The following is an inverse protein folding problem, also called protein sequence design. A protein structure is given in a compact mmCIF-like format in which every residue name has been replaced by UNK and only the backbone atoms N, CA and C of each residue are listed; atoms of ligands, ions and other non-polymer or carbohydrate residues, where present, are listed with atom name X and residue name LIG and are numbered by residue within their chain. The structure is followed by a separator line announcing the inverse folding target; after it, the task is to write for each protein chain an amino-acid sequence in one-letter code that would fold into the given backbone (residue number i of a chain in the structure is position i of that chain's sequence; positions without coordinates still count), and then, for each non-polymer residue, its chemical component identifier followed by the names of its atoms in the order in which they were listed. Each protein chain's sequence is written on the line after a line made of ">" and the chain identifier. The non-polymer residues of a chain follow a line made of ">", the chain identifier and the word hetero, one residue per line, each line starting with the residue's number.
data_IF_753798242836
#
_entry.id   IF_753798242836
#
_cell.length_a   1.000
_cell.length_b   1.000
_cell.length_c   1.000
_cell.angle_alpha   90.00
_cell.angle_beta   90.00
_cell.angle_gamma   90.00
#
_symmetry.space_group_name_H-M   'P 1'
#
loop_
_entity.id
_entity.type
_entity.pdbx_description
1 polymer ?
#
# COMPACT_ATOMS: atom_id res chain seq x y z
N UNK A 1 4.76 19.80 73.30
CA UNK A 1 5.82 18.91 72.75
C UNK A 1 4.84 17.31 72.14
N UNK A 2 4.81 17.11 71.11
CA UNK A 2 4.60 16.10 69.96
C UNK A 2 3.86 16.75 68.83
N UNK A 3 4.82 17.19 67.96
CA UNK A 3 4.90 16.95 66.31
C UNK A 3 4.05 15.92 66.39
N UNK A 4 3.07 15.89 64.81
CA UNK A 4 3.14 14.76 63.80
C UNK A 4 2.73 15.27 62.09
N UNK A 5 3.45 15.48 61.69
CA UNK A 5 4.26 15.52 60.36
C UNK A 5 3.06 15.17 59.21
N UNK A 6 2.69 16.20 58.24
CA UNK A 6 1.84 15.76 57.21
C UNK A 6 2.80 15.55 56.24
N UNK A 7 2.82 14.18 56.39
CA UNK A 7 3.29 13.42 55.05
C UNK A 7 2.46 14.02 53.64
N UNK A 8 3.28 14.93 53.09
CA UNK A 8 3.01 15.32 51.51
C UNK A 8 3.42 14.25 50.74
N UNK A 9 2.66 13.33 50.48
CA UNK A 9 2.95 12.13 49.10
C UNK A 9 2.84 13.21 47.79
N UNK A 10 4.18 13.41 47.74
CA UNK A 10 4.38 13.91 46.07
C UNK A 10 4.19 12.39 45.02
N UNK A 11 3.02 12.37 44.67
CA UNK A 11 2.80 11.94 43.41
C UNK A 11 3.32 12.56 42.67
N UNK A 12 4.43 11.57 41.70
CA UNK A 12 5.08 12.06 41.06
C UNK A 12 4.18 11.37 39.70
N UNK A 13 3.76 11.74 39.26
CA UNK A 13 2.76 11.16 38.02
C UNK A 13 3.23 10.94 36.85
N UNK A 14 4.21 9.68 36.65
CA UNK A 14 5.29 9.49 35.40
C UNK A 14 4.40 9.94 34.64
N UNK A 15 4.47 11.04 33.80
CA UNK A 15 3.33 11.29 32.27
C UNK A 15 4.06 10.24 31.44
N UNK A 16 2.72 9.55 30.94
CA UNK A 16 3.40 8.45 29.60
C UNK A 16 3.86 9.04 28.30
N UNK A 17 4.74 8.44 27.99
CA UNK A 17 5.31 9.34 27.17
C UNK A 17 5.03 8.79 25.70
N UNK A 18 4.29 7.77 25.68
CA UNK A 18 3.45 7.05 24.68
C UNK A 18 2.62 7.54 23.55
N UNK A 19 2.24 8.72 24.20
CA UNK A 19 0.94 9.47 23.44
C UNK A 19 2.19 11.02 22.93
N UNK A 20 2.89 11.26 23.54
CA UNK A 20 3.25 12.28 22.68
C UNK A 20 4.53 11.61 20.99
N UNK A 21 5.04 10.81 21.70
CA UNK A 21 5.97 10.13 20.31
C UNK A 21 4.96 8.92 19.40
N UNK A 22 3.74 9.25 19.90
CA UNK A 22 2.62 9.02 18.38
C UNK A 22 2.62 10.00 17.75
N UNK A 23 2.17 11.18 18.35
CA UNK A 23 1.93 12.28 17.64
C UNK A 23 3.57 13.16 16.86
N UNK A 24 4.42 12.86 17.25
CA UNK A 24 5.80 13.19 17.17
C UNK A 24 6.01 12.46 15.45
N UNK A 25 5.65 11.03 15.78
CA UNK A 25 5.91 9.93 14.90
C UNK A 25 4.92 10.91 13.18
N UNK A 26 3.51 10.75 13.89
CA UNK A 26 2.83 11.49 12.47
C UNK A 26 2.85 12.69 12.26
N UNK A 27 3.49 14.07 13.10
CA UNK A 27 4.13 15.13 12.47
C UNK A 27 5.07 15.14 11.97
N UNK A 28 6.05 14.12 11.72
CA UNK A 28 7.22 13.61 11.28
C UNK A 28 7.27 13.33 9.91
N UNK A 29 5.64 12.25 9.90
CA UNK A 29 5.56 11.97 8.39
C UNK A 29 4.95 12.61 7.78
N UNK A 30 3.78 13.51 8.86
CA UNK A 30 3.39 14.37 7.97
C UNK A 30 4.14 15.87 7.11
N UNK A 31 5.44 15.69 7.70
CA UNK A 31 6.23 17.35 7.38
C UNK A 31 7.34 16.04 6.21
N UNK A 32 7.43 15.10 6.09
CA UNK A 32 7.51 14.30 5.08
C UNK A 32 7.07 13.90 3.71
N UNK A 33 5.97 13.97 4.02
CA UNK A 33 5.05 13.96 3.04
C UNK A 33 4.78 15.30 2.34
N UNK A 34 5.11 16.48 3.21
CA UNK A 34 4.78 17.47 2.77
C UNK A 34 5.93 17.97 1.88
N UNK A 35 7.03 17.27 2.18
CA UNK A 35 8.42 17.52 1.20
C UNK A 35 8.14 17.13 0.06
N UNK A 36 7.79 15.63 -0.09
CA UNK A 36 7.92 15.23 -1.32
C UNK A 36 6.91 15.97 -2.57
N UNK A 37 7.62 15.74 -3.55
CA UNK A 37 7.33 16.33 -4.94
C UNK A 37 5.94 15.57 -5.21
N UNK A 38 5.85 14.87 -5.08
CA UNK A 38 3.77 14.31 -5.86
C UNK A 38 2.61 14.93 -4.48
N UNK A 39 2.63 15.50 -4.04
CA UNK A 39 2.11 16.90 -3.20
C UNK A 39 0.45 15.66 -2.91
N UNK A 40 0.73 14.53 -1.95
CA UNK A 40 -0.54 13.61 -2.09
C UNK A 40 -1.90 14.51 -2.20
N UNK A 41 -2.77 14.40 -2.31
CA UNK A 41 -4.33 15.04 -2.25
C UNK A 41 -5.20 14.28 -1.24
N UNK A 42 -4.38 12.52 -1.33
CA UNK A 42 -5.60 11.96 -0.18
C UNK A 42 -5.64 12.56 1.41
N UNK A 43 -6.51 12.63 1.52
CA UNK A 43 -6.56 13.12 3.13
C UNK A 43 -6.89 11.41 3.84
N UNK A 44 -6.81 11.93 5.50
CA UNK A 44 -7.30 10.08 6.21
C UNK A 44 -8.77 11.11 6.16
N UNK A 45 -9.72 10.14 5.46
CA UNK A 45 -11.19 10.24 5.40
C UNK A 45 -11.56 8.63 6.12
N UNK A 46 -12.42 8.56 6.40
CA UNK A 46 -13.41 7.58 6.91
C UNK A 46 -14.22 7.36 5.63
N UNK A 47 -14.43 5.78 5.20
CA UNK A 47 -14.96 5.64 4.00
C UNK A 47 -16.75 5.75 4.25
N UNK A 48 -17.70 5.86 3.76
CA UNK A 48 -18.48 6.49 3.87
C UNK A 48 -19.64 5.68 4.55
N UNK A 49 -19.51 4.29 4.43
CA UNK A 49 -19.44 3.27 4.93
C UNK A 49 -19.14 2.71 6.51
N UNK A 50 -18.48 3.75 6.79
CA UNK A 50 -18.07 3.95 7.90
C UNK A 50 -18.52 4.38 9.11
N UNK A 51 -19.06 3.76 10.08
CA UNK A 51 -20.28 3.81 11.36
C UNK A 51 -19.87 5.26 12.05
N UNK A 52 -18.15 6.19 11.80
CA UNK A 52 -17.73 7.17 12.33
C UNK A 52 -18.13 8.78 11.46
N UNK A 53 -18.64 7.92 9.89
CA UNK A 53 -18.50 8.98 8.99
C UNK A 53 -19.48 9.87 9.32
N UNK A 54 -19.51 11.07 9.21
CA UNK A 54 -20.64 12.12 8.94
C UNK A 54 -21.66 11.90 8.00
N UNK A 55 -22.36 10.98 7.46
CA UNK A 55 -23.00 10.76 6.09
C UNK A 55 -24.02 10.25 7.25
N UNK A 56 -25.27 10.42 7.48
CA UNK A 56 -26.24 9.95 8.78
C UNK A 56 -27.04 9.05 7.90
N UNK A 57 -27.31 8.74 6.59
CA UNK A 57 -28.56 8.36 7.11
C UNK A 57 -28.22 6.91 5.54
N UNK A 58 -27.50 6.05 5.49
CA UNK A 58 -27.97 4.68 5.34
C UNK A 58 -28.35 3.26 6.46
N UNK A 59 -28.56 3.54 7.37
CA UNK A 59 -28.78 3.06 8.49
C UNK A 59 -29.87 2.00 8.30
N UNK A 60 -31.34 2.53 7.88
CA UNK A 60 -32.49 2.14 7.14
C UNK A 60 -32.53 1.49 6.51
N UNK A 61 -31.62 1.14 4.82
CA UNK A 61 -30.74 0.40 4.11
C UNK A 61 -29.80 -0.92 4.62
N UNK A 62 -29.05 -0.43 5.08
CA UNK A 62 -27.89 -1.69 5.92
C UNK A 62 -28.91 -2.39 6.86
N UNK A 63 -29.84 -1.97 7.92
CA UNK A 63 -30.71 -2.70 8.20
C UNK A 63 -31.63 -3.65 7.90
N UNK A 64 -32.23 -2.96 6.96
CA UNK A 64 -33.15 -3.79 5.89
C UNK A 64 -32.17 -4.71 5.16
N UNK A 65 -31.48 -4.68 4.39
CA UNK A 65 -30.73 -5.62 3.79
C UNK A 65 -30.19 -6.78 4.82
N UNK A 66 -29.59 -6.22 6.18
CA UNK A 66 -29.25 -7.48 7.39
C UNK A 66 -30.47 -8.44 7.33
N UNK A 67 -31.75 -7.57 7.58
CA UNK A 67 -33.01 -8.24 7.84
C UNK A 67 -33.52 -9.24 6.66
N UNK A 68 -33.59 -8.66 5.23
CA UNK A 68 -33.48 -9.64 4.35
C UNK A 68 -32.67 -10.56 4.43
N UNK A 69 -31.43 -10.91 4.09
CA UNK A 69 -30.48 -11.46 4.19
C UNK A 69 -30.60 -12.44 5.28
N UNK A 70 -30.87 -12.21 6.76
CA UNK A 70 -30.83 -13.16 8.14
C UNK A 70 -32.43 -13.99 7.89
N UNK A 71 -33.59 -12.75 6.82
CA UNK A 71 -34.55 -13.46 7.06
C UNK A 71 -35.07 -14.84 6.31
N UNK A 72 -34.53 -14.31 4.77
CA UNK A 72 -34.35 -15.59 3.78
C UNK A 72 -32.98 -16.11 4.25
N UNK A 73 -32.03 -15.86 4.39
CA UNK A 73 -30.52 -16.93 4.83
C UNK A 73 -30.70 -17.58 6.23
N UNK A 74 -31.62 -17.42 6.82
CA UNK A 74 -31.56 -18.56 8.30
C UNK A 74 -32.56 -19.56 7.49
N UNK A 75 -33.33 -19.28 6.69
CA UNK A 75 -34.55 -20.46 6.45
C UNK A 75 -33.80 -21.27 5.21
N UNK A 76 -32.90 -20.92 4.41
CA UNK A 76 -32.17 -22.11 3.30
C UNK A 76 -31.16 -22.16 4.32
N UNK A 77 -30.25 -21.76 5.09
CA UNK A 77 -29.23 -22.71 5.87
C UNK A 77 -30.07 -23.56 6.46
N UNK A 78 -30.89 -23.23 7.57
CA UNK A 78 -32.33 -24.39 8.52
C UNK A 78 -32.47 -25.69 7.71
N UNK A 79 -32.98 -25.29 6.08
CA UNK A 79 -33.56 -26.40 5.53
C UNK A 79 -32.17 -27.07 4.86
N UNK A 80 -30.87 -26.50 4.27
CA UNK A 80 -29.60 -27.28 4.24
C UNK A 80 -28.77 -28.23 5.32
N UNK A 81 -28.73 -27.11 6.56
CA UNK A 81 -28.88 -28.43 7.91
C UNK A 81 -29.16 -28.98 8.07
N UNK A 82 -30.64 -29.21 8.04
CA UNK A 82 -31.40 -30.05 9.00
C UNK A 82 -31.84 -31.80 7.22
N UNK A 83 -31.54 -31.15 5.88
CA UNK A 83 -31.58 -31.60 5.06
C UNK A 83 -30.28 -32.24 4.77
N UNK A 84 -29.15 -31.76 4.42
CA UNK A 84 -27.68 -32.29 4.05
C UNK A 84 -27.05 -32.12 5.26
N UNK A 85 -26.90 -31.80 6.11
CA UNK A 85 -26.19 -31.79 7.37
C UNK A 85 -25.36 -30.40 7.30
N UNK A 86 -23.89 -30.54 8.20
CA UNK A 86 -22.77 -29.67 8.27
C UNK A 86 -21.86 -30.23 6.63
N UNK A 87 -22.09 -30.34 5.33
CA UNK A 87 -21.70 -30.26 4.44
C UNK A 87 -20.53 -29.96 3.85
N UNK A 88 -19.91 -28.77 4.48
CA UNK A 88 -18.91 -27.68 4.26
C UNK A 88 -17.74 -28.52 4.25
N UNK A 89 -16.96 -29.06 3.64
CA UNK A 89 -15.77 -29.88 4.10
C UNK A 89 -14.89 -28.39 3.45
N UNK A 90 -14.08 -28.10 4.67
CA UNK A 90 -12.81 -27.18 3.85
C UNK A 90 -11.74 -27.79 2.83
N UNK A 91 -11.92 -29.02 3.83
CA UNK A 91 -10.48 -29.66 2.65
C UNK A 91 -11.13 -29.56 0.89
N UNK A 92 -12.27 -30.02 0.51
CA UNK A 92 -13.33 -29.67 -1.08
C UNK A 92 -12.75 -28.27 -1.58
N UNK A 93 -13.02 -27.63 -0.79
CA UNK A 93 -12.87 -26.04 -0.75
C UNK A 93 -11.51 -25.61 -1.55
N UNK A 94 -10.40 -26.64 -0.69
CA UNK A 94 -8.86 -26.49 -0.49
C UNK A 94 -8.36 -27.21 -1.79
N UNK A 95 -9.35 -28.36 -2.30
CA UNK A 95 -9.48 -29.39 -3.65
C UNK A 95 -10.00 -28.31 -4.83
N UNK A 96 -10.73 -27.66 -4.57
CA UNK A 96 -11.60 -26.61 -5.76
C UNK A 96 -10.72 -25.55 -6.04
N UNK A 97 -10.45 -25.40 -5.38
CA UNK A 97 -8.72 -23.44 -5.57
C UNK A 97 -7.71 -24.61 -6.01
N UNK A 98 -7.16 -25.82 -5.55
CA UNK A 98 -5.84 -26.24 -6.01
C UNK A 98 -5.93 -26.86 -7.19
N UNK A 99 -6.87 -27.53 -7.68
CA UNK A 99 -7.05 -28.51 -8.68
C UNK A 99 -6.72 -29.79 -8.73
N UNK A 100 -6.83 -30.30 -7.63
CA UNK A 100 -6.61 -31.57 -7.34
C UNK A 100 -7.23 -33.01 -7.82
N UNK A 101 -7.96 -32.63 -8.71
CA UNK A 101 -8.73 -33.44 -9.25
C UNK A 101 -8.35 -34.08 -11.08
N UNK A 102 -7.50 -33.72 -10.84
CA UNK A 102 -6.44 -33.94 -12.48
C UNK A 102 -4.81 -34.41 -12.19
N UNK A 103 -5.17 -35.78 -11.27
CA UNK A 103 -3.91 -36.36 -11.47
C UNK A 103 -2.11 -35.65 -11.87
N UNK A 104 -2.05 -34.54 -11.64
CA UNK A 104 -0.69 -34.37 -11.74
C UNK A 104 -0.16 -34.19 -10.09
N UNK A 105 1.20 -34.20 -9.75
CA UNK A 105 1.87 -33.36 -8.42
C UNK A 105 2.00 -32.00 -8.38
N UNK A 106 1.87 -31.70 -9.36
CA UNK A 106 2.51 -30.26 -9.32
C UNK A 106 1.07 -29.27 -9.25
N UNK A 107 0.98 -28.00 -8.06
CA UNK A 107 -0.22 -27.38 -7.90
C UNK A 107 -0.10 -26.30 -8.46
N UNK A 108 -0.26 -26.04 -10.06
CA UNK A 108 0.04 -24.92 -10.84
C UNK A 108 -0.29 -23.39 -10.08
N UNK A 109 -1.66 -23.53 -9.58
CA UNK A 109 -2.27 -22.57 -8.91
C UNK A 109 -1.30 -21.70 -8.02
N UNK A 110 -1.19 -22.66 -7.18
CA UNK A 110 -0.33 -22.27 -5.91
C UNK A 110 0.90 -21.43 -6.34
N UNK A 111 1.72 -22.53 -6.88
CA UNK A 111 2.89 -21.88 -7.62
C UNK A 111 2.82 -20.25 -8.58
N UNK A 112 1.56 -20.50 -8.82
CA UNK A 112 1.41 -19.05 -9.53
C UNK A 112 1.73 -17.59 -8.36
N UNK A 113 0.55 -18.31 -7.18
CA UNK A 113 0.39 -17.13 -6.01
C UNK A 113 2.06 -16.78 -5.59
N UNK A 114 2.36 -17.92 -5.30
CA UNK A 114 3.78 -17.66 -5.04
C UNK A 114 4.52 -17.47 -5.37
N UNK A 115 5.13 -17.50 -6.71
CA UNK A 115 5.66 -16.81 -7.49
C UNK A 115 5.22 -14.98 -7.83
N UNK A 116 4.42 -14.64 -7.27
CA UNK A 116 3.64 -13.50 -7.55
C UNK A 116 4.83 -12.50 -6.67
N UNK A 117 5.56 -13.08 -5.66
CA UNK A 117 6.45 -12.40 -4.97
C UNK A 117 7.51 -11.47 -5.91
N UNK A 118 7.98 -12.72 -6.93
CA UNK A 118 9.35 -12.71 -7.91
C UNK A 118 9.20 -11.08 -8.23
N UNK A 119 8.09 -10.84 -9.33
CA UNK A 119 8.59 -9.92 -9.80
C UNK A 119 7.83 -8.48 -9.03
N UNK A 120 7.65 -8.75 -8.12
CA UNK A 120 7.32 -7.10 -7.09
C UNK A 120 9.30 -7.16 -6.29
N UNK A 121 9.42 -8.54 -5.67
CA UNK A 121 11.17 -8.03 -5.35
C UNK A 121 11.88 -7.62 -6.27
N UNK A 122 11.43 -8.05 -7.79
CA UNK A 122 12.81 -7.75 -8.78
C UNK A 122 12.53 -6.06 -9.04
N UNK A 123 11.08 -5.73 -9.17
CA UNK A 123 10.96 -4.15 -9.31
C UNK A 123 11.47 -3.20 -8.48
N UNK A 124 11.36 -3.57 -7.01
CA UNK A 124 12.03 -3.28 -5.75
C UNK A 124 13.51 -3.08 -5.94
N UNK A 125 14.11 -4.29 -6.44
CA UNK A 125 15.69 -4.17 -6.64
C UNK A 125 15.93 -3.12 -7.67
N UNK A 126 15.28 -3.21 -8.80
CA UNK A 126 15.52 -2.30 -9.72
C UNK A 126 15.61 -0.78 -9.39
N UNK A 127 14.51 -0.49 -8.56
CA UNK A 127 14.26 1.03 -8.03
C UNK A 127 15.15 0.91 -7.03
N UNK A 128 15.39 0.22 -6.20
CA UNK A 128 16.31 0.56 -5.11
C UNK A 128 18.01 0.60 -6.10
N UNK A 129 18.17 -0.22 -6.99
CA UNK A 129 19.39 0.69 -8.02
C UNK A 129 19.76 1.50 -8.50
N UNK A 130 18.57 2.20 -9.14
CA UNK A 130 18.11 3.18 -9.75
C UNK A 130 18.11 4.42 -8.82
N UNK A 131 17.29 4.22 -7.20
CA UNK A 131 17.92 5.40 -6.58
C UNK A 131 18.74 5.27 -5.90
N UNK A 132 19.79 4.15 -5.71
CA UNK A 132 21.03 4.28 -5.72
C UNK A 132 22.31 5.17 -6.59
N UNK A 133 21.82 5.46 -7.84
CA UNK A 133 22.76 5.69 -9.24
C UNK A 133 23.71 4.49 -9.61
N UNK A 134 23.08 3.50 -9.10
CA UNK A 134 24.49 2.39 -9.42
C UNK A 134 24.12 1.75 -11.07
N UNK A 135 22.51 2.38 -11.53
CA UNK A 135 22.21 1.82 -12.93
C UNK A 135 22.01 3.15 -14.00
N UNK A 136 22.32 3.20 -15.00
CA UNK A 136 21.64 4.20 -15.79
C UNK A 136 20.37 4.22 -15.93
N UNK A 137 19.38 5.67 -16.31
CA UNK A 137 18.07 5.62 -16.20
C UNK A 137 17.49 4.69 -17.35
N UNK A 138 18.00 4.54 -18.62
CA UNK A 138 17.57 4.32 -19.53
C UNK A 138 17.60 2.17 -19.39
N UNK A 139 18.55 1.57 -18.92
CA UNK A 139 18.57 0.35 -18.65
C UNK A 139 17.60 0.00 -17.80
N UNK A 140 17.17 0.57 -16.82
CA UNK A 140 16.08 0.69 -15.63
C UNK A 140 14.84 0.62 -16.06
N UNK A 141 14.67 1.56 -17.22
CA UNK A 141 13.21 1.46 -17.66
C UNK A 141 12.60 0.33 -18.17
N UNK A 142 13.86 -0.29 -18.90
CA UNK A 142 13.81 -1.13 -20.11
C UNK A 142 13.27 -2.24 -19.28
N UNK A 143 13.86 -2.72 -17.97
CA UNK A 143 13.88 -3.71 -17.54
C UNK A 143 12.72 -3.94 -16.29
N UNK A 144 12.39 -2.77 -16.24
CA UNK A 144 10.72 -2.77 -15.68
C UNK A 144 9.46 -3.12 -16.57
N UNK A 145 10.03 -2.28 -17.88
CA UNK A 145 9.18 -2.96 -18.83
C UNK A 145 9.16 -4.14 -19.21
N UNK A 146 10.29 -4.84 -19.25
CA UNK A 146 9.88 -6.53 -19.66
C UNK A 146 9.39 -7.40 -18.33
N UNK A 147 9.99 -6.78 -16.62
CA UNK A 147 9.40 -7.08 -15.51
C UNK A 147 8.03 -7.45 -16.03
N UNK A 148 7.39 -5.89 -15.50
CA UNK A 148 6.02 -5.94 -16.19
C UNK A 148 5.28 -6.80 -17.46
N UNK A 149 5.98 -6.93 -18.51
CA UNK A 149 5.39 -7.92 -19.88
C UNK A 149 5.67 -9.17 -18.86
N UNK A 150 6.78 -9.96 -18.19
CA UNK A 150 6.72 -10.83 -18.07
C UNK A 150 5.62 -11.13 -16.55
N UNK A 151 5.24 -10.17 -15.93
CA UNK A 151 4.08 -10.49 -15.27
C UNK A 151 2.70 -10.47 -15.65
N UNK A 152 2.44 -9.40 -16.89
CA UNK A 152 1.57 -10.48 -17.32
C UNK A 152 1.23 -11.58 -18.40
N UNK A 153 2.61 -11.75 -19.30
CA UNK A 153 2.49 -13.11 -19.72
C UNK A 153 2.95 -14.00 -19.21
N UNK A 154 3.33 -14.51 -18.10
CA UNK A 154 3.38 -15.47 -17.41
C UNK A 154 2.05 -16.06 -16.91
N UNK A 155 1.12 -15.36 -16.28
CA UNK A 155 -0.12 -16.53 -15.99
C UNK A 155 -0.81 -16.52 -17.20
N UNK A 156 -0.62 -15.99 -18.23
CA UNK A 156 -1.10 -16.40 -19.72
C UNK A 156 -1.12 -17.58 -19.86
N UNK A 157 0.80 -17.59 -20.10
CA UNK A 157 1.13 -18.65 -20.85
C UNK A 157 0.88 -19.91 -19.96
N UNK A 158 1.19 -20.00 -18.43
CA UNK A 158 0.77 -21.06 -18.05
C UNK A 158 -0.67 -21.67 -18.19
N UNK A 159 -1.68 -20.87 -17.78
CA UNK A 159 -2.73 -21.12 -18.04
C UNK A 159 -3.06 -21.95 -19.66
N UNK A 160 -2.53 -21.70 -20.20
CA UNK A 160 -2.71 -21.81 -21.67
C UNK A 160 -1.79 -22.87 -21.83
N UNK A 161 -1.02 -23.49 -21.07
CA UNK A 161 -0.24 -24.84 -21.58
C UNK A 161 -1.23 -25.75 -20.66
N UNK A 162 -2.00 -25.70 -19.53
CA UNK A 162 -2.08 -26.38 -18.82
C UNK A 162 -3.39 -26.18 -18.10
N UNK A 163 -4.53 -26.17 -19.55
CA UNK A 163 -5.31 -25.92 -19.42
C UNK A 163 -6.73 -27.05 -18.87
N UNK A 164 -5.80 -28.00 -19.23
CA UNK A 164 -6.58 -29.00 -18.44
C UNK A 164 -6.79 -29.16 -17.00
N UNK A 165 -5.83 -29.23 -15.91
CA UNK A 165 -5.35 -29.46 -15.05
C UNK A 165 -5.64 -28.11 -13.83
N UNK A 166 -6.40 -26.84 -14.10
CA UNK A 166 -6.79 -26.01 -14.12
C UNK A 166 -7.85 -25.67 -13.47
N UNK A 167 -8.55 -25.54 -12.28
CA UNK A 167 -9.71 -25.19 -11.67
C UNK A 167 -10.12 -23.71 -12.52
N UNK A 168 -11.52 -23.69 -12.33
CA UNK A 168 -11.79 -22.19 -13.12
C UNK A 168 -12.13 -21.64 -11.94
N UNK A 169 -12.14 -21.76 -10.90
CA UNK A 169 -11.80 -20.73 -9.72
C UNK A 169 -10.35 -20.24 -9.46
N UNK A 170 -9.58 -21.29 -9.48
CA UNK A 170 -8.17 -21.17 -9.36
C UNK A 170 -7.43 -20.34 -10.44
N UNK A 171 -7.54 -20.28 -11.81
CA UNK A 171 -7.62 -19.62 -12.64
C UNK A 171 -8.21 -17.94 -12.72
N UNK A 172 -9.30 -17.96 -12.09
CA UNK A 172 -9.87 -16.53 -12.05
C UNK A 172 -9.17 -15.84 -11.10
N UNK A 173 -9.05 -16.37 -9.93
CA UNK A 173 -8.26 -15.96 -8.83
C UNK A 173 -7.11 -15.59 -9.08
N UNK A 174 -6.38 -16.14 -9.70
CA UNK A 174 -4.84 -16.16 -9.82
C UNK A 174 -4.62 -14.51 -10.87
N UNK A 175 -5.80 -14.74 -11.95
CA UNK A 175 -6.05 -13.73 -13.30
C UNK A 175 -6.04 -12.23 -12.30
N UNK A 176 -7.11 -12.30 -11.41
CA UNK A 176 -7.80 -11.29 -10.57
C UNK A 176 -6.17 -10.74 -10.09
N UNK A 177 -5.59 -11.74 -9.18
CA UNK A 177 -4.10 -11.43 -8.42
C UNK A 177 -2.73 -10.63 -8.95
N UNK A 178 -2.94 -11.48 -10.45
CA UNK A 178 -2.09 -11.14 -10.99
C UNK A 178 -2.58 -9.71 -11.71
N UNK A 179 -3.50 -9.25 -12.02
CA UNK A 179 -4.32 -8.01 -12.91
C UNK A 179 -3.75 -6.71 -11.88
N UNK A 180 -4.48 -7.17 -10.46
CA UNK A 180 -3.93 -6.09 -8.96
C UNK A 180 -2.30 -5.83 -9.11
N UNK A 181 -1.86 -6.98 -8.78
CA UNK A 181 -0.24 -6.61 -9.17
C UNK A 181 0.22 -5.48 -10.31
N UNK A 182 -0.30 -6.01 -11.24
CA UNK A 182 0.08 -5.45 -12.64
C UNK A 182 -0.15 -3.93 -12.33
N UNK A 183 -1.66 -3.37 -12.05
CA UNK A 183 -1.87 -2.23 -11.28
C UNK A 183 -1.47 -1.68 -10.70
N UNK A 184 -0.68 -1.92 -9.35
CA UNK A 184 0.50 -1.58 -8.03
C UNK A 184 1.42 -1.24 -8.57
N UNK A 185 2.11 -2.34 -9.20
CA UNK A 185 3.63 -2.19 -9.64
C UNK A 185 3.63 -0.97 -10.95
N UNK A 186 2.80 -0.96 -12.02
CA UNK A 186 2.79 -0.04 -12.73
C UNK A 186 2.79 1.79 -12.27
N UNK A 187 1.56 1.71 -11.12
CA UNK A 187 1.50 2.97 -10.93
C UNK A 187 2.89 3.01 -9.84
N UNK A 188 3.60 2.19 -9.37
CA UNK A 188 4.37 2.48 -8.64
C UNK A 188 6.01 2.62 -8.98
N UNK A 189 6.03 2.14 -10.20
CA UNK A 189 7.15 2.57 -11.12
C UNK A 189 7.28 4.06 -11.93
N UNK A 190 5.50 4.53 -12.08
CA UNK A 190 5.90 5.57 -12.70
C UNK A 190 5.81 6.41 -11.54
N UNK A 191 5.12 6.52 -10.43
CA UNK A 191 5.31 7.63 -9.64
C UNK A 191 6.67 7.70 -9.12
N UNK A 192 7.15 6.80 -8.77
CA UNK A 192 8.80 6.86 -8.72
C UNK A 192 9.65 7.35 -9.83
N UNK A 193 9.55 7.49 -11.34
CA UNK A 193 9.70 8.02 -12.46
C UNK A 193 9.81 9.52 -12.09
N UNK A 194 8.57 9.82 -11.90
CA UNK A 194 8.10 11.24 -11.41
C UNK A 194 8.95 11.76 -10.48
N UNK A 195 9.00 11.30 -9.25
CA UNK A 195 9.88 11.50 -8.09
C UNK A 195 11.41 12.07 -8.65
N UNK A 196 12.13 10.88 -9.25
CA UNK A 196 13.56 11.17 -9.60
C UNK A 196 13.31 12.69 -10.53
N UNK A 197 12.55 12.33 -11.19
CA UNK A 197 12.48 13.43 -12.60
C UNK A 197 12.44 15.34 -12.27
N UNK A 198 11.67 14.95 -11.05
CA UNK A 198 11.43 16.17 -9.85
C UNK A 198 13.00 16.52 -9.20
N UNK A 199 13.40 15.95 -8.66
CA UNK A 199 14.55 16.20 -7.71
C UNK A 199 15.61 16.75 -8.96
N UNK A 200 15.74 15.61 -9.73
CA UNK A 200 16.61 16.33 -10.73
C UNK A 200 16.61 17.46 -11.53
N UNK A 201 15.49 17.91 -11.76
CA UNK A 201 15.06 19.45 -11.75
C UNK A 201 14.77 20.00 -11.51
N UNK A 202 14.95 20.00 -9.90
CA UNK A 202 14.87 20.88 -8.50
C UNK A 202 16.40 21.31 -8.17
N UNK A 203 16.99 19.99 -8.35
CA UNK A 203 18.85 20.03 -8.36
C UNK A 203 19.64 21.01 -9.24
N UNK A 204 18.81 20.74 -10.49
CA UNK A 204 19.55 21.78 -11.84
C UNK A 204 19.12 23.40 -11.75
N UNK A 205 17.90 23.48 -11.33
CA UNK A 205 17.15 24.83 -11.21
C UNK A 205 17.81 25.60 -10.04
N UNK A 206 18.41 24.89 -8.76
CA UNK A 206 19.07 25.36 -7.45
C UNK A 206 20.03 26.04 -7.82
N UNK A 207 20.92 24.76 -8.81
CA UNK A 207 22.58 25.28 -9.30
C UNK A 207 22.52 26.86 -9.91
N UNK A 208 21.25 26.71 -10.64
CA UNK A 208 21.18 28.07 -11.71
C UNK A 208 20.49 29.21 -10.58
N UNK A 209 20.26 29.19 -9.63
CA UNK A 209 20.06 30.14 -8.53
C UNK A 209 20.84 30.75 -7.62
N UNK A 210 22.01 30.08 -7.70
CA UNK A 210 23.20 29.91 -6.54
C UNK A 210 24.22 31.44 -7.81
N UNK A 211 24.00 31.37 -8.70
CA UNK A 211 25.06 31.98 -9.53
C UNK A 211 24.92 33.54 -9.75
N UNK A 212 24.03 34.48 -8.49
CA UNK A 212 23.26 36.04 -9.04
C UNK A 212 23.41 36.12 -7.38
N UNK A 213 24.70 36.26 -7.09
CA UNK A 213 25.08 37.67 -5.56
C UNK A 213 25.71 38.03 -5.96
N UNK A 214 26.26 38.91 -6.90
CA UNK A 214 27.23 40.17 -6.31
C UNK A 214 26.80 41.29 -5.71
N UNK A 215 27.30 41.19 -4.85
CA UNK A 215 27.63 42.25 -3.80
C UNK A 215 28.12 43.41 -4.38
N UNK A 216 27.02 44.19 -4.82
CA UNK A 216 27.50 45.80 -4.71
C UNK A 216 27.68 46.56 -3.88
N UNK A 217 28.71 46.37 -2.88
CA UNK A 217 29.09 47.14 -2.10
C UNK A 217 29.78 48.24 -2.41
N UNK A 218 29.26 49.31 -2.79
CA UNK A 218 29.71 50.36 -3.40
C UNK A 218 29.68 51.16 -1.79
N UNK A 219 30.76 51.54 -1.40
CA UNK A 219 30.93 52.09 -0.09
C UNK A 219 30.99 53.29 -0.51
N UNK A 220 30.01 54.20 0.10
CA UNK A 220 29.78 56.00 -0.03
C UNK A 220 29.96 55.94 1.45
N UNK A 221 31.17 55.78 2.37
CA UNK A 221 31.45 56.82 3.63
C UNK A 221 31.89 58.07 3.10
N UNK A 222 31.58 58.92 3.48
CA UNK A 222 31.77 60.20 3.43
C UNK A 222 33.18 60.70 4.63
N UNK A 223 34.02 61.52 4.36
CA UNK A 223 34.34 62.13 5.16
C UNK A 223 34.13 64.09 5.46
N UNK A 224 33.93 64.63 5.65
CA UNK A 224 33.87 65.64 5.77
C UNK A 224 35.15 66.68 5.80
N UNK A 225 34.68 68.29 4.93
CA UNK A 225 35.69 69.32 5.68
C UNK A 225 34.91 70.27 5.17
N UNK A 226 34.81 71.60 5.58
CA UNK A 226 35.04 72.91 5.50
C UNK A 226 33.23 73.69 4.71
#
# INVERSE_FOLDING_TARGET
>A
MATNESESYNHVRRRAKSVTRAEDIKIFEAKKRKSQPDKPCHKPRDSLFTWSSNFSNFTGFINWGFLLLFMGGIRLLLENLLKYGIRVDPEQWFIVLTGRQEGGPEHPSILLIIYSVVPVVLSLLIEKGLASEAIRTTPGIIAHVVNLAALVLLPMVVIHVNASGFSLVGATTVCSLYSILFLKLWSYVQVNLWCRLALHTTSKTHLRRQSLSAKSNLNTYSPNTE
#
